data_IF_102641922060
#
_entry.id   IF_102641922060
#
_cell.length_a   1.000
_cell.length_b   1.000
_cell.length_c   1.000
_cell.angle_alpha   90.00
_cell.angle_beta   90.00
_cell.angle_gamma   90.00
#
_symmetry.space_group_name_H-M   'P 1'
#
loop_
_entity.id
_entity.type
_entity.pdbx_description
1 polymer ?
#
# COMPACT_ATOMS: atom_id res chain seq x y z
N UNK A 1 -3.02 5.73 18.96
CA UNK A 1 -3.00 4.92 17.84
C UNK A 1 -4.25 4.65 17.41
N UNK A 2 -4.86 4.25 16.29
CA UNK A 2 -5.81 4.47 15.64
C UNK A 2 -5.67 3.51 14.72
N UNK A 3 -6.70 2.06 14.71
CA UNK A 3 -6.29 1.46 13.32
C UNK A 3 -6.68 1.81 12.46
N UNK A 4 -6.03 1.31 10.93
CA UNK A 4 -6.56 1.79 9.47
C UNK A 4 -6.65 0.18 8.51
N UNK A 5 -7.53 1.03 7.91
CA UNK A 5 -7.85 -0.46 6.88
C UNK A 5 -7.06 0.78 5.37
N UNK A 6 -5.67 0.04 4.88
CA UNK A 6 -5.26 0.21 3.82
C UNK A 6 -5.51 -0.73 2.92
N UNK A 7 -6.27 -0.29 1.83
CA UNK A 7 -6.20 -0.90 0.64
C UNK A 7 -5.24 -0.06 -0.93
N UNK A 8 -4.79 -1.02 -1.46
CA UNK A 8 -3.83 -0.54 -2.16
C UNK A 8 -3.94 -1.41 -3.30
N UNK A 9 -3.09 -0.85 -4.97
CA UNK A 9 -3.16 -1.39 -5.85
C UNK A 9 -1.28 -1.69 -6.48
N UNK A 10 -1.16 -3.32 -6.88
CA UNK A 10 0.24 -3.42 -7.16
C UNK A 10 -0.68 -3.71 -8.51
N UNK A 11 0.91 -2.96 -9.65
CA UNK A 11 0.70 -2.77 -11.02
C UNK A 11 2.20 -3.22 -11.73
N UNK A 12 2.00 -3.48 -13.07
CA UNK A 12 3.19 -3.63 -13.35
C UNK A 12 3.92 -2.31 -14.03
N UNK A 13 4.78 -1.89 -13.60
CA UNK A 13 5.46 -0.96 -14.68
C UNK A 13 5.90 -0.99 -16.24
N UNK A 14 5.72 -2.15 -16.32
CA UNK A 14 6.28 -2.34 -17.91
C UNK A 14 5.04 -2.34 -18.29
N UNK A 15 3.73 -3.09 -18.55
CA UNK A 15 2.62 -2.99 -18.80
C UNK A 15 1.45 -1.87 -18.07
N UNK A 16 1.75 -1.15 -17.09
CA UNK A 16 0.48 -0.66 -16.59
C UNK A 16 -0.53 -1.45 -16.00
N UNK A 17 -0.27 -2.95 -16.05
CA UNK A 17 -1.81 -4.05 -15.76
C UNK A 17 -1.63 -4.15 -14.39
N UNK A 18 -2.85 -4.48 -13.28
CA UNK A 18 -2.79 -4.43 -12.45
C UNK A 18 -2.90 -5.92 -11.60
N UNK A 19 -1.98 -6.19 -11.11
CA UNK A 19 -1.43 -7.50 -10.71
C UNK A 19 -2.30 -7.82 -9.57
N UNK A 20 -2.27 -7.48 -8.80
CA UNK A 20 -3.08 -7.50 -7.13
C UNK A 20 -3.72 -6.20 -6.60
N UNK A 21 -5.03 -6.87 -5.89
CA UNK A 21 -5.17 -5.52 -4.91
C UNK A 21 -5.72 -5.95 -3.45
N UNK A 22 -4.28 -6.02 -2.45
CA UNK A 22 -4.40 -6.03 -1.39
C UNK A 22 -4.97 -5.56 -0.34
N UNK A 23 -5.26 -5.23 0.67
CA UNK A 23 -5.90 -4.69 1.67
C UNK A 23 -5.15 -4.90 2.84
N UNK A 24 -4.73 -4.28 3.72
CA UNK A 24 -3.77 -4.08 5.10
C UNK A 24 -4.66 -3.57 6.46
N UNK A 25 -4.36 -4.24 7.25
CA UNK A 25 -4.77 -3.74 8.88
C UNK A 25 -3.69 -3.25 9.92
N UNK A 26 -3.44 -2.06 9.88
CA UNK A 26 -2.28 -1.38 10.98
C UNK A 26 -2.69 -0.13 11.83
N UNK A 27 -1.97 -0.30 12.57
CA UNK A 27 -2.54 1.15 13.68
C UNK A 27 -1.05 1.80 13.53
N UNK A 28 -1.45 3.41 13.34
CA UNK A 28 -1.16 4.72 12.79
C UNK A 28 -1.60 5.54 13.61
N UNK A 29 -0.85 6.90 14.14
CA UNK A 29 -1.10 8.12 14.66
C UNK A 29 -2.44 8.69 13.37
N UNK A 30 -2.03 8.19 12.32
CA UNK A 30 -2.64 9.15 11.03
C UNK A 30 -2.81 8.74 9.57
N UNK A 31 -3.90 9.07 9.24
CA UNK A 31 -4.06 8.64 7.90
C UNK A 31 -2.56 8.74 6.99
N UNK A 32 -1.96 9.29 7.36
CA UNK A 32 -0.46 9.86 6.59
C UNK A 32 0.21 9.09 6.89
N UNK A 33 0.80 8.82 8.01
CA UNK A 33 1.78 7.68 8.93
C UNK A 33 1.19 6.46 8.33
N UNK A 34 -0.13 5.98 8.40
CA UNK A 34 -0.48 4.86 7.70
C UNK A 34 -0.28 4.37 6.17
N UNK A 35 -0.47 5.63 5.09
CA UNK A 35 0.18 5.70 3.89
C UNK A 35 1.59 5.25 3.65
N UNK A 36 2.64 6.07 4.69
CA UNK A 36 3.68 5.96 4.40
C UNK A 36 4.32 4.73 4.64
N UNK A 37 3.82 3.66 6.03
CA UNK A 37 4.20 2.31 6.76
C UNK A 37 4.18 1.65 5.48
N UNK A 38 2.71 1.54 4.45
CA UNK A 38 2.18 0.66 3.37
C UNK A 38 3.83 0.67 2.53
N UNK A 39 3.89 2.05 2.19
CA UNK A 39 4.57 2.05 0.98
C UNK A 39 6.02 2.11 1.62
N UNK A 40 6.58 2.25 2.39
CA UNK A 40 7.78 1.97 3.04
C UNK A 40 7.79 0.00 2.62
N UNK A 41 6.86 -0.60 3.36
CA UNK A 41 7.09 -2.03 3.72
C UNK A 41 6.71 -2.75 2.02
N UNK A 42 5.90 -2.51 1.35
CA UNK A 42 5.76 -2.73 -0.24
C UNK A 42 7.36 -2.44 -1.07
N UNK A 43 7.37 -1.27 -0.98
CA UNK A 43 8.56 -0.73 -1.79
C UNK A 43 10.33 -1.76 -1.33
N UNK A 44 10.07 -2.16 0.13
CA UNK A 44 11.16 -3.26 0.38
C UNK A 44 10.94 -4.96 0.14
N UNK A 45 9.63 -5.23 0.29
CA UNK A 45 9.14 -6.31 -0.72
C UNK A 45 9.09 -6.37 -2.17
N UNK A 46 8.88 -5.45 -2.45
CA UNK A 46 9.12 -5.19 -4.09
C UNK A 46 10.36 -4.50 -4.59
N UNK A 47 11.50 -4.46 -4.09
CA UNK A 47 12.31 -3.26 -4.25
C UNK A 47 13.49 -4.15 -5.46
N UNK A 48 12.81 -5.48 -6.01
CA UNK A 48 13.55 -5.96 -7.36
C UNK A 48 12.43 -6.18 -8.10
N UNK A 49 11.53 -6.35 -8.11
CA UNK A 49 10.23 -6.22 -9.07
C UNK A 49 9.95 -5.21 -9.93
N UNK A 50 9.42 -4.73 -11.07
CA UNK A 50 9.23 -3.83 -12.02
C UNK A 50 8.04 -3.49 -12.05
N UNK A 51 7.67 -3.34 -10.64
CA UNK A 51 6.12 -2.96 -10.06
C UNK A 51 6.14 -1.23 -9.49
N UNK A 52 4.40 -1.35 -9.72
CA UNK A 52 4.25 0.01 -9.21
C UNK A 52 3.00 -0.22 -7.64
N UNK A 53 2.94 0.84 -6.60
CA UNK A 53 2.39 0.73 -5.67
C UNK A 53 1.15 2.15 -5.61
N UNK A 54 0.22 1.65 -5.58
CA UNK A 54 -1.14 2.62 -5.73
C UNK A 54 -2.03 2.62 -4.54
N UNK A 55 -2.56 3.39 -3.74
CA UNK A 55 -2.68 3.42 -2.39
C UNK A 55 -4.20 3.99 -2.88
N UNK A 56 -5.41 2.84 -2.81
CA UNK A 56 -6.43 3.43 -3.65
C UNK A 56 -7.33 4.02 -2.43
N UNK A 57 -7.09 3.42 -0.98
CA UNK A 57 -7.83 4.02 -0.20
C UNK A 57 -7.63 3.82 1.26
N UNK A 58 -7.76 4.81 1.83
CA UNK A 58 -7.51 4.75 3.69
C UNK A 58 -8.46 5.23 4.47
N UNK A 59 -8.60 3.94 5.62
CA UNK A 59 -9.86 4.58 5.90
C UNK A 59 -9.61 3.73 7.62
N UNK A 60 -10.38 4.61 8.75
CA UNK A 60 -9.89 4.55 9.89
C UNK A 60 -11.31 3.27 10.22
N UNK A 61 -10.28 2.24 11.21
CA UNK A 61 -11.56 1.04 11.36
C UNK A 61 -11.30 0.71 13.40
#
# INVERSE_FOLDING_TARGET
MTPYKVSFVVKSQVDGHVIYKPVYHLRAADKGEAKLKIIERMNKRYAFEDVAIEIVKVEEI
#
